data_IF_738318017887
#
_entry.id   IF_738318017887
#
_cell.length_a   1.000
_cell.length_b   1.000
_cell.length_c   1.000
_cell.angle_alpha   90.00
_cell.angle_beta   90.00
_cell.angle_gamma   90.00
#
_symmetry.space_group_name_H-M   'P 1'
#
loop_
_entity.id
_entity.type
_entity.pdbx_description
1 polymer ?
#
# COMPACT_ATOMS: atom_id res chain seq x y z
N UNK A 1 0.32 18.35 11.67
CA UNK A 1 0.02 17.41 10.68
C UNK A 1 -0.45 16.46 11.11
N UNK A 2 -1.17 15.32 10.63
CA UNK A 2 -1.13 13.98 10.97
C UNK A 2 -0.16 13.02 10.43
N UNK A 3 0.00 12.00 11.21
CA UNK A 3 1.43 11.30 10.06
C UNK A 3 1.10 9.58 10.56
N UNK A 4 1.10 9.42 8.70
CA UNK A 4 0.75 7.80 8.17
C UNK A 4 1.60 7.08 8.53
N UNK A 5 1.34 6.10 8.76
CA UNK A 5 2.33 5.07 7.96
C UNK A 5 2.13 3.95 7.17
N UNK A 6 2.64 3.77 5.87
CA UNK A 6 2.52 2.70 4.84
C UNK A 6 3.02 1.37 5.14
N UNK A 7 2.20 0.55 5.74
CA UNK A 7 2.73 -0.89 6.23
C UNK A 7 2.27 -1.84 4.89
N UNK A 8 3.71 -2.18 3.84
CA UNK A 8 3.25 -3.12 2.72
C UNK A 8 3.36 -4.31 3.64
N UNK A 9 2.44 -5.34 3.37
CA UNK A 9 2.34 -7.11 3.84
C UNK A 9 2.33 -7.55 2.83
N UNK A 10 3.60 -8.77 2.34
CA UNK A 10 3.13 -9.38 0.86
C UNK A 10 3.30 -10.71 1.69
N UNK A 11 2.94 -11.72 0.81
CA UNK A 11 3.71 -13.44 0.94
C UNK A 11 4.73 -13.64 0.69
N UNK A 12 5.30 -12.55 0.02
CA UNK A 12 7.13 -12.62 0.08
C UNK A 12 7.40 -12.12 1.76
N UNK A 13 7.81 -13.25 2.25
CA UNK A 13 8.40 -13.12 3.33
C UNK A 13 9.43 -11.85 3.95
N UNK A 14 9.90 -11.12 2.79
CA UNK A 14 10.16 -9.24 2.95
C UNK A 14 9.58 -8.81 4.33
N UNK A 15 9.93 -8.30 5.05
CA UNK A 15 9.31 -7.16 5.16
C UNK A 15 9.87 -6.04 4.62
N UNK A 16 8.73 -5.63 3.87
CA UNK A 16 8.97 -4.17 3.61
C UNK A 16 9.34 -2.72 4.48
N UNK A 17 10.11 -2.18 3.80
CA UNK A 17 10.31 -0.68 4.87
C UNK A 17 8.82 -0.08 5.24
N UNK A 18 8.50 0.30 6.34
CA UNK A 18 6.84 1.11 6.63
C UNK A 18 7.61 2.47 5.93
N UNK A 19 6.64 2.90 4.71
CA UNK A 19 7.15 4.28 4.49
C UNK A 19 6.05 4.88 5.46
N UNK A 20 6.75 6.15 6.65
CA UNK A 20 6.24 7.01 7.21
C UNK A 20 6.37 8.48 5.88
N UNK A 21 4.98 8.32 5.90
CA UNK A 21 4.69 10.24 5.47
C UNK A 21 3.36 11.07 6.00
N UNK A 22 3.63 12.04 5.90
CA UNK A 22 2.90 12.61 6.77
C UNK A 22 2.12 13.54 5.57
N UNK A 23 0.50 13.47 5.58
CA UNK A 23 -0.33 13.83 4.91
C UNK A 23 -1.63 15.07 5.79
N UNK A 24 -1.83 15.51 5.06
CA UNK A 24 -3.03 16.85 5.50
C UNK A 24 -3.78 16.25 6.34
N UNK A 25 -4.71 15.28 5.45
CA UNK A 25 -5.88 14.21 5.91
C UNK A 25 -5.52 12.95 5.27
N UNK A 26 -6.50 12.40 5.94
CA UNK A 26 -6.39 10.44 5.54
C UNK A 26 -7.18 10.32 4.06
N UNK A 27 -7.81 11.22 3.40
CA UNK A 27 -8.39 11.15 2.50
C UNK A 27 -6.90 11.26 0.83
N UNK A 28 -5.64 11.88 1.15
CA UNK A 28 -4.87 12.47 0.88
C UNK A 28 -3.79 10.99 0.87
N UNK A 29 -3.49 10.62 2.22
CA UNK A 29 -3.07 9.21 2.79
C UNK A 29 -3.15 8.52 2.14
N UNK A 30 -4.57 7.75 1.37
CA UNK A 30 -5.70 6.70 0.83
C UNK A 30 -5.15 7.08 -0.37
N UNK A 31 -4.88 8.26 -0.41
CA UNK A 31 -5.11 8.30 -2.42
C UNK A 31 -3.55 8.05 -3.04
N UNK A 32 -2.61 8.65 -1.67
CA UNK A 32 -0.92 8.18 -2.18
C UNK A 32 -0.96 6.58 -1.84
N UNK A 33 -1.49 5.95 -0.91
CA UNK A 33 -1.34 4.61 -0.84
C UNK A 33 -2.10 4.05 -1.98
N UNK A 34 -3.05 3.99 -2.49
CA UNK A 34 -3.27 3.30 -4.00
C UNK A 34 -2.47 3.68 -5.40
N UNK A 35 -1.88 5.03 -5.05
CA UNK A 35 -1.32 5.25 -6.55
C UNK A 35 0.17 4.54 -6.31
N UNK A 36 0.48 4.15 -5.24
CA UNK A 36 1.88 3.31 -4.63
C UNK A 36 1.28 1.88 -4.56
N UNK A 37 0.43 1.70 -4.23
CA UNK A 37 -0.23 0.38 -4.27
C UNK A 37 -0.10 0.02 -6.42
N UNK A 38 -0.55 1.05 -6.82
CA UNK A 38 -0.50 0.53 -8.87
C UNK A 38 0.75 0.98 -9.14
N UNK A 39 1.39 1.64 -8.60
CA UNK A 39 2.60 1.74 -9.29
C UNK A 39 3.52 0.40 -8.66
N UNK A 40 3.71 -0.13 -7.73
CA UNK A 40 4.22 -1.30 -7.65
C UNK A 40 3.35 -2.63 -8.63
N UNK A 41 2.22 -2.84 -8.68
CA UNK A 41 1.42 -3.89 -9.36
C UNK A 41 2.32 -3.49 -10.66
N UNK A 42 1.82 -2.68 -11.11
CA UNK A 42 2.71 -1.95 -13.01
C UNK A 42 4.02 -2.60 -12.56
N UNK A 43 4.86 -2.20 -11.67
CA UNK A 43 6.34 -2.80 -12.06
C UNK A 43 6.59 -4.02 -11.58
N UNK A 44 5.62 -4.70 -10.70
CA UNK A 44 5.85 -6.44 -10.72
C UNK A 44 5.26 -6.83 -12.21
N UNK A 45 4.00 -6.44 -12.50
CA UNK A 45 3.72 -7.36 -13.44
C UNK A 45 4.65 -6.90 -14.96
N UNK A 46 5.30 -5.91 -15.00
CA UNK A 46 6.66 -5.78 -16.17
C UNK A 46 7.83 -6.69 -15.22
N UNK A 47 7.94 -6.95 -14.23
CA UNK A 47 9.17 -7.89 -14.12
C UNK A 47 8.87 -9.29 -13.76
N UNK A 48 7.52 -9.56 -13.57
CA UNK A 48 7.49 -11.08 -12.82
C UNK A 48 5.71 -11.23 -13.09
N UNK A 49 5.38 -11.52 -14.22
CA UNK A 49 4.06 -11.65 -14.50
C UNK A 49 2.94 -12.88 -13.65
N UNK A 50 3.39 -12.52 -12.11
CA UNK A 50 2.99 -13.51 -11.04
C UNK A 50 1.75 -12.68 -10.40
N UNK A 51 0.70 -12.75 -9.82
CA UNK A 51 -0.08 -12.29 -8.99
C UNK A 51 0.12 -11.63 -7.30
N UNK A 52 0.56 -10.22 -7.35
CA UNK A 52 0.94 -9.76 -6.42
C UNK A 52 -0.39 -9.85 -5.05
N UNK A 53 0.23 -10.88 -4.34
CA UNK A 53 -0.75 -11.46 -3.18
C UNK A 53 -0.04 -10.59 -2.20
N UNK A 54 -0.92 -9.28 -1.18
CA UNK A 54 -0.80 -8.82 -0.50
C UNK A 54 -1.71 -7.47 0.09
N UNK A 55 -1.39 -7.12 0.93
CA UNK A 55 -2.12 -5.81 1.56
C UNK A 55 -1.19 -4.53 1.50
N UNK A 56 -1.75 -3.07 1.42
CA UNK A 56 -1.29 -2.02 2.04
C UNK A 56 -2.13 -1.61 3.05
N UNK A 57 -1.16 -1.77 4.50
CA UNK A 57 -2.22 -1.21 5.83
C UNK A 57 -1.43 0.25 5.85
N UNK A 58 -2.88 1.02 6.38
CA UNK A 58 -2.09 2.23 6.33
C UNK A 58 -2.46 2.39 8.18
N UNK A 59 -1.70 3.02 8.28
CA UNK A 59 -1.87 3.00 10.30
C UNK A 59 -2.00 4.94 10.65
N UNK A 60 -2.03 5.13 11.62
CA UNK A 60 -1.97 6.28 12.22
C UNK A 60 -1.12 6.58 13.01
N UNK A 61 -0.75 7.82 13.68
CA UNK A 61 0.27 8.24 14.27
C UNK A 61 0.49 7.10 15.81
N UNK A 62 -0.51 6.75 16.01
CA UNK A 62 -0.70 5.56 17.06
C UNK A 62 -1.03 4.23 16.65
N UNK A 63 -0.60 3.76 15.71
CA UNK A 63 0.28 2.66 14.97
C UNK A 63 -1.54 1.81 14.73
N UNK A 64 -2.31 2.82 15.13
CA UNK A 64 -4.02 1.83 14.53
C UNK A 64 -4.06 1.97 13.09
N UNK A 65 -4.83 0.83 12.50
CA UNK A 65 -4.96 0.59 11.44
C UNK A 65 -6.06 1.83 10.82
N UNK A 66 -5.98 2.19 10.08
CA UNK A 66 -7.02 3.29 9.76
C UNK A 66 -7.75 2.91 8.07
N UNK A 67 -7.21 1.76 7.61
CA UNK A 67 -7.02 1.26 6.18
C UNK A 67 -6.41 -0.08 6.22
N UNK A 68 -6.75 -0.60 4.69
CA UNK A 68 -6.04 -1.80 4.29
C UNK A 68 -6.94 -2.08 3.07
N UNK A 69 -5.75 -2.06 1.72
CA UNK A 69 -5.99 -2.24 0.41
C UNK A 69 -5.32 -3.10 -0.14
N UNK A 70 -6.03 -4.65 -0.52
CA UNK A 70 -6.16 -4.98 -1.04
C UNK A 70 -5.18 -5.28 -2.60
N UNK A 71 -3.47 -5.25 -2.86
CA UNK A 71 -3.22 -5.26 -3.78
C UNK A 71 -3.94 -6.51 -5.00
N UNK A 72 -4.14 -7.56 -4.82
CA UNK A 72 -5.00 -8.65 -5.60
C UNK A 72 -5.82 -7.67 -6.01
N UNK A 73 -6.62 -6.83 -5.40
CA UNK A 73 -8.17 -5.95 -5.67
C UNK A 73 -7.63 -5.30 -6.69
N UNK A 74 -6.52 -4.40 -6.49
CA UNK A 74 -5.89 -3.30 -7.24
C UNK A 74 -5.34 -3.60 -8.72
N UNK A 75 -4.91 -5.08 -8.38
CA UNK A 75 -4.72 -5.68 -9.41
C UNK A 75 -5.77 -6.28 -10.50
N UNK A 76 -6.85 -6.46 -9.66
CA UNK A 76 -8.18 -6.53 -10.97
C UNK A 76 -8.52 -5.07 -11.61
N UNK A 77 -8.40 -4.03 -10.64
CA UNK A 77 -9.03 -3.20 -11.55
C UNK A 77 -8.06 -2.26 -12.16
N UNK A 78 -7.23 -2.47 -12.19
CA UNK A 78 -6.23 -2.27 -13.13
C UNK A 78 -5.75 -3.25 -14.00
N UNK A 79 -6.42 -4.10 -14.47
CA UNK A 79 -5.79 -5.44 -15.89
C UNK A 79 -7.35 -5.10 -17.31
#
# INVERSE_FOLDING_TARGET
MPLYYFQLRTTDAAAHPAQCRTFPDLATALAEAQHSARSMIRNRMRRIQDPLKGSLDIEDEMRQPRARILLADVAYQIS
#
